data_IF_084485505993
#
_entry.id   IF_084485505993
#
_cell.length_a   1.000
_cell.length_b   1.000
_cell.length_c   1.000
_cell.angle_alpha   90.00
_cell.angle_beta   90.00
_cell.angle_gamma   90.00
#
_symmetry.space_group_name_H-M   'P 1'
#
loop_
_entity.id
_entity.type
_entity.pdbx_description
1 polymer ?
#
# COMPACT_ATOMS: atom_id res chain seq x y z
N UNK A 1 -6.47 -2.24 3.43
CA UNK A 1 -5.43 -2.75 2.68
C UNK A 1 -5.08 -3.78 3.30
N UNK A 2 -4.90 -4.81 2.37
CA UNK A 2 -4.00 -6.19 2.69
C UNK A 2 -2.68 -5.81 2.47
N UNK A 3 -1.69 -6.81 3.85
CA UNK A 3 -1.10 -6.92 3.14
C UNK A 3 0.05 -7.97 2.60
N UNK A 4 -0.58 -9.00 3.20
CA UNK A 4 -0.28 -10.87 2.53
C UNK A 4 1.05 -10.72 1.62
N UNK A 5 0.74 -10.04 0.57
CA UNK A 5 1.53 -9.82 -1.04
C UNK A 5 3.25 -9.50 -0.39
N UNK A 6 3.07 -9.15 0.77
CA UNK A 6 4.33 -8.33 1.46
C UNK A 6 5.43 -9.33 2.11
N UNK A 7 4.89 -10.59 2.10
CA UNK A 7 5.34 -12.08 2.59
C UNK A 7 6.52 -12.47 2.06
N UNK A 8 5.78 -13.27 0.22
CA UNK A 8 6.73 -13.89 -0.10
C UNK A 8 6.60 -13.20 -1.42
N UNK A 9 5.57 -12.80 -2.31
CA UNK A 9 5.34 -12.27 -3.51
C UNK A 9 6.57 -11.42 -4.03
N UNK A 10 6.46 -10.18 -3.01
CA UNK A 10 7.51 -8.88 -3.44
C UNK A 10 8.61 -9.36 -3.40
N UNK A 11 8.91 -10.46 -2.06
CA UNK A 11 10.86 -11.11 -2.34
C UNK A 11 10.94 -11.97 -3.46
N UNK A 12 9.96 -12.49 -3.75
CA UNK A 12 9.79 -13.58 -5.21
C UNK A 12 10.34 -12.66 -6.11
N UNK A 13 9.38 -11.48 -6.26
CA UNK A 13 9.31 -10.57 -7.20
C UNK A 13 10.85 -9.83 -7.68
N UNK A 14 11.04 -9.64 -7.08
CA UNK A 14 12.83 -9.12 -6.17
C UNK A 14 13.91 -9.99 -6.88
N UNK A 15 13.61 -11.24 -6.68
CA UNK A 15 14.32 -11.89 -6.72
C UNK A 15 14.64 -11.93 -8.24
N UNK A 16 13.36 -12.61 -9.23
CA UNK A 16 12.95 -12.79 -10.47
C UNK A 16 12.99 -12.22 -11.52
N UNK A 17 13.14 -10.72 -10.80
CA UNK A 17 13.30 -9.63 -12.09
C UNK A 17 12.11 -9.14 -12.51
N UNK A 18 10.75 -9.92 -12.04
CA UNK A 18 9.53 -9.64 -12.85
C UNK A 18 8.34 -8.16 -11.89
N UNK A 19 8.03 -7.79 -12.83
CA UNK A 19 6.82 -6.18 -12.63
C UNK A 19 6.01 -7.21 -11.67
N UNK A 20 5.29 -6.19 -11.20
CA UNK A 20 4.12 -6.43 -10.44
C UNK A 20 2.87 -5.38 -10.77
N UNK A 21 1.33 -5.89 -10.63
CA UNK A 21 0.45 -5.78 -11.01
C UNK A 21 -0.52 -5.55 -10.64
N UNK A 22 -0.39 -5.02 -9.24
CA UNK A 22 -1.41 -5.75 -8.14
C UNK A 22 -2.97 -4.78 -7.99
N UNK A 23 -3.88 -5.81 -8.32
CA UNK A 23 -4.99 -5.62 -8.24
C UNK A 23 -6.05 -5.02 -6.64
N UNK A 24 -7.27 -4.51 -6.62
CA UNK A 24 -7.67 -3.84 -5.37
C UNK A 24 -6.91 -3.26 -4.27
N UNK A 25 -5.72 -2.49 -4.83
CA UNK A 25 -5.32 -1.75 -4.36
C UNK A 25 -5.97 -0.08 -3.51
N UNK A 26 -7.14 0.07 -3.57
CA UNK A 26 -8.06 0.86 -3.10
C UNK A 26 -9.11 0.11 -2.58
N UNK A 27 -9.00 -0.98 -1.97
CA UNK A 27 -10.34 -2.57 -1.44
C UNK A 27 -11.35 -1.84 -1.87
N UNK A 28 -11.70 -2.13 -3.17
CA UNK A 28 -13.38 -2.16 -3.98
C UNK A 28 -13.62 -0.96 -3.49
N UNK A 29 -13.24 0.60 -3.34
CA UNK A 29 -13.22 1.80 -2.61
C UNK A 29 -14.05 2.21 -1.76
N UNK A 30 -13.29 1.17 -0.59
CA UNK A 30 -13.99 1.00 0.31
C UNK A 30 -12.94 2.18 1.29
N UNK A 31 -11.79 2.35 0.82
CA UNK A 31 -10.52 3.22 1.30
C UNK A 31 -11.34 4.94 0.38
N UNK A 32 -12.04 5.25 2.00
CA UNK A 32 -12.72 7.01 1.15
C UNK A 32 -12.89 7.73 2.77
N UNK A 33 -13.09 8.42 2.61
CA UNK A 33 -13.38 9.71 3.85
C UNK A 33 -14.50 9.26 4.69
N UNK A 34 -14.89 9.42 5.74
CA UNK A 34 -16.01 9.37 6.41
C UNK A 34 -16.90 10.65 5.94
N UNK A 35 -16.62 11.83 5.18
CA UNK A 35 -17.57 12.48 4.24
C UNK A 35 -18.01 11.67 3.10
N UNK A 36 -16.89 10.87 2.20
CA UNK A 36 -17.35 10.40 1.45
C UNK A 36 -18.30 9.53 1.51
N UNK A 37 -17.96 8.41 2.46
CA UNK A 37 -18.90 7.35 2.99
C UNK A 37 -20.04 7.78 3.35
N UNK A 38 -20.35 8.74 4.07
CA UNK A 38 -21.84 9.19 4.49
C UNK A 38 -22.89 9.87 2.60
N UNK A 39 -21.96 10.39 2.25
CA UNK A 39 -22.60 10.96 1.17
C UNK A 39 -23.04 9.46 0.15
N UNK A 40 -22.07 8.83 -0.17
CA UNK A 40 -22.01 7.70 -0.43
C UNK A 40 -23.55 6.67 0.09
N UNK A 41 -23.46 6.59 1.00
CA UNK A 41 -24.92 5.81 2.04
C UNK A 41 -26.53 6.58 1.66
N UNK A 42 -25.93 8.41 1.31
CA UNK A 42 -27.50 8.60 0.68
C UNK A 42 -27.64 8.35 -0.90
N UNK A 43 -26.61 8.36 -1.59
CA UNK A 43 -26.58 8.16 -3.29
C UNK A 43 -27.48 6.77 -3.02
N UNK A 44 -28.16 6.58 -4.37
CA UNK A 44 -28.96 5.94 -4.66
C UNK A 44 -28.13 4.61 -5.56
N UNK A 45 -26.31 4.96 -5.42
CA UNK A 45 -25.81 4.28 -6.37
C UNK A 45 -25.22 2.98 -5.84
N UNK A 46 -26.05 2.26 -6.71
CA UNK A 46 -25.94 0.59 -6.16
C UNK A 46 -24.22 0.32 -6.79
N UNK A 47 -23.81 -0.38 -5.63
CA UNK A 47 -22.41 -0.86 -5.36
C UNK A 47 -22.00 -2.09 -5.93
N UNK A 48 -21.68 -2.23 -7.33
CA UNK A 48 -21.52 -3.73 -7.88
C UNK A 48 -20.69 -4.45 -7.32
N UNK A 49 -20.19 -4.04 -5.98
CA UNK A 49 -19.08 -4.71 -4.73
C UNK A 49 -19.80 -6.08 -4.93
N UNK A 50 -18.94 -7.39 -5.20
CA UNK A 50 -18.87 -8.40 -4.78
C UNK A 50 -18.84 -8.86 -3.20
N UNK A 51 -17.99 -7.95 -2.92
CA UNK A 51 -17.48 -7.79 -1.39
C UNK A 51 -18.14 -6.69 -0.33
N UNK A 52 -19.42 -6.77 -0.90
CA UNK A 52 -20.09 -5.54 -0.07
C UNK A 52 -19.59 -4.29 0.01
N UNK A 53 -20.24 -2.89 0.54
CA UNK A 53 -20.36 -2.01 0.34
C UNK A 53 -19.80 -1.26 1.62
N UNK A 54 -19.97 -2.17 2.55
CA UNK A 54 -19.56 -1.36 4.12
C UNK A 54 -18.34 -1.76 4.10
N UNK A 55 -17.73 -0.69 5.14
CA UNK A 55 -16.20 -0.41 5.57
C UNK A 55 -16.05 -1.38 6.80
N UNK A 56 -15.65 -2.28 6.96
CA UNK A 56 -14.83 -2.21 7.91
C UNK A 56 -14.03 -1.96 8.94
N UNK A 57 -14.02 -2.19 10.56
CA UNK A 57 -13.28 -1.07 11.58
C UNK A 57 -11.77 -0.95 10.79
N UNK A 58 -11.41 -2.08 9.83
CA UNK A 58 -9.95 -1.79 9.96
C UNK A 58 -9.64 -1.10 8.39
N UNK A 59 -10.32 -1.20 7.56
CA UNK A 59 -10.22 0.00 6.50
C UNK A 59 -11.22 1.14 6.82
N UNK A 60 -12.08 1.42 8.08
CA UNK A 60 -12.14 3.20 8.74
C UNK A 60 -10.76 3.51 9.10
N UNK A 61 -10.12 2.71 9.87
CA UNK A 61 -8.96 2.89 10.84
C UNK A 61 -7.87 3.12 9.20
N UNK A 62 -7.47 2.45 8.71
CA UNK A 62 -7.08 2.37 7.46
C UNK A 62 -7.07 3.92 6.69
N UNK A 63 -8.86 4.15 6.22
CA UNK A 63 -8.71 5.37 5.77
C UNK A 63 -8.47 6.63 5.83
N UNK A 64 -8.79 6.80 7.70
CA UNK A 64 -8.19 7.87 8.91
C UNK A 64 -6.51 8.31 8.41
N UNK A 65 -6.00 6.97 8.65
CA UNK A 65 -4.28 7.27 8.50
C UNK A 65 -3.99 7.50 6.98
N UNK A 66 -4.86 7.18 5.77
CA UNK A 66 -5.04 7.66 4.82
C UNK A 66 -5.01 9.37 4.60
N UNK A 67 -6.00 9.43 5.03
CA UNK A 67 -6.32 10.92 5.36
C UNK A 67 -5.11 11.93 6.02
N UNK A 68 -4.56 11.26 7.15
CA UNK A 68 -3.80 12.30 7.70
C UNK A 68 -2.18 12.00 6.86
N UNK A 69 -2.00 11.22 6.42
CA UNK A 69 -0.72 11.24 5.06
C UNK A 69 -1.00 12.07 4.04
N UNK A 70 -2.29 12.10 3.67
CA UNK A 70 -3.11 13.12 2.44
C UNK A 70 -2.45 14.50 2.60
N UNK A 71 -2.75 14.42 4.08
CA UNK A 71 -2.73 16.15 4.61
C UNK A 71 -1.23 16.65 4.86
N UNK A 72 -0.18 15.34 4.94
CA UNK A 72 1.17 16.12 5.07
C UNK A 72 1.47 15.78 3.75
N UNK A 73 1.32 15.09 2.93
CA UNK A 73 1.82 15.30 1.30
C UNK A 73 1.01 16.56 0.31
N UNK A 74 0.33 17.18 0.88
CA UNK A 74 -0.93 17.84 0.10
C UNK A 74 -1.48 17.07 -0.75
N UNK A 75 -1.90 15.97 -0.70
CA UNK A 75 -2.60 14.94 -1.70
C UNK A 75 -4.07 15.63 -1.62
N UNK A 76 -5.16 15.61 -2.76
CA UNK A 76 -6.29 15.71 -2.43
C UNK A 76 -7.51 14.38 -2.14
N UNK A 77 -6.44 13.39 -2.59
CA UNK A 77 -7.52 12.12 -2.54
C UNK A 77 -6.27 11.14 -1.78
N UNK A 78 -7.41 10.70 -1.10
CA UNK A 78 -6.59 9.48 0.21
C UNK A 78 -6.40 8.05 -1.12
N UNK A 79 -7.22 8.23 -1.72
CA UNK A 79 -6.89 7.37 -2.73
C UNK A 79 -5.72 7.16 -3.56
N UNK A 80 -5.06 8.08 -3.98
CA UNK A 80 -4.19 8.49 -4.79
C UNK A 80 -3.25 7.95 -3.65
N UNK A 81 -3.15 8.45 -2.42
CA UNK A 81 -2.00 8.04 -1.59
C UNK A 81 -2.11 6.84 -1.17
N UNK A 82 -3.35 6.16 -1.26
CA UNK A 82 -3.12 4.44 -0.86
C UNK A 82 -2.66 3.75 -2.38
N UNK A 83 -2.82 4.14 -3.70
CA UNK A 83 -2.07 3.41 -4.80
C UNK A 83 -0.44 4.24 -4.60
N UNK A 84 -0.31 5.35 -4.20
CA UNK A 84 1.21 5.95 -4.21
C UNK A 84 1.64 4.54 -2.65
N UNK A 85 1.44 4.63 -1.89
CA UNK A 85 1.91 3.56 -1.04
C UNK A 85 1.99 2.04 -1.40
N UNK A 86 1.02 1.72 -2.36
CA UNK A 86 1.44 0.16 -3.29
C UNK A 86 2.63 0.47 -4.24
N UNK A 87 2.63 1.48 -5.06
CA UNK A 87 3.82 1.55 -5.83
C UNK A 87 5.10 1.90 -4.64
N UNK A 88 5.51 2.55 -3.87
CA UNK A 88 6.73 2.42 -2.92
C UNK A 88 6.77 1.47 -2.05
N UNK A 89 6.08 0.24 -2.34
CA UNK A 89 6.56 -1.13 -1.81
C UNK A 89 7.65 -2.09 -2.51
N UNK A 90 8.06 -1.93 -3.23
CA UNK A 90 8.64 -2.21 -4.61
C UNK A 90 9.09 -1.86 -5.70
N UNK A 91 10.41 -1.46 -6.60
CA UNK A 91 10.50 -1.09 -8.07
C UNK A 91 9.62 -1.98 -8.52
N UNK A 92 9.06 -1.58 -10.36
CA UNK A 92 8.15 -2.11 -11.43
C UNK A 92 7.07 -2.49 -10.78
N UNK A 93 6.33 -1.79 -9.89
CA UNK A 93 5.29 -2.17 -9.81
C UNK A 93 3.61 -0.86 -10.31
N UNK A 94 2.71 -1.69 -10.91
CA UNK A 94 2.19 -1.24 -11.68
C UNK A 94 0.52 -1.63 -11.44
N UNK A 95 -0.16 -0.61 -10.49
CA UNK A 95 -1.66 -1.08 -9.77
C UNK A 95 -2.60 -0.74 -10.85
N UNK A 96 -3.42 -1.84 -10.77
CA UNK A 96 -4.36 -2.34 -11.43
C UNK A 96 -5.61 -1.06 -11.24
N UNK A 97 -6.24 0.05 -11.22
CA UNK A 97 -7.01 1.06 -11.07
C UNK A 97 -8.48 0.81 -11.44
N UNK A 98 -9.16 0.83 -11.04
CA UNK A 98 -10.79 0.90 -11.83
C UNK A 98 -11.21 2.08 -10.85
N UNK A 99 -12.29 3.17 -11.93
CA UNK A 99 -12.91 4.34 -11.78
C UNK A 99 -14.07 3.87 -12.29
N UNK A 100 -15.23 4.47 -11.80
CA UNK A 100 -16.76 4.68 -12.65
C UNK A 100 -16.69 5.95 -13.11
N UNK A 101 -16.39 6.96 -12.49
CA UNK A 101 -16.45 8.22 -13.18
C UNK A 101 -15.09 8.96 -13.78
N UNK A 102 -14.52 9.82 -14.12
CA UNK A 102 -13.92 9.67 -15.16
C UNK A 102 -13.25 11.13 -14.49
N UNK A 103 -13.64 11.69 -13.27
CA UNK A 103 -13.40 12.15 -12.06
C UNK A 103 -12.13 11.60 -11.19
N UNK A 104 -12.78 10.56 -10.77
CA UNK A 104 -12.16 9.87 -9.94
C UNK A 104 -10.75 9.00 -10.95
N UNK A 105 -11.02 8.68 -12.24
CA UNK A 105 -9.45 8.13 -12.72
C UNK A 105 -8.68 9.32 -12.32
N UNK A 106 -9.49 11.02 -12.62
CA UNK A 106 -8.14 11.65 -12.79
C UNK A 106 -7.49 11.68 -11.21
N UNK A 107 -8.13 11.87 -10.68
CA UNK A 107 -8.06 11.76 -8.91
C UNK A 107 -7.19 10.59 -8.49
N UNK A 108 -7.09 9.51 -9.35
CA UNK A 108 -6.00 8.49 -9.08
C UNK A 108 -4.94 8.89 -9.57
N UNK A 109 -4.96 9.73 -10.59
CA UNK A 109 -3.51 9.69 -11.46
C UNK A 109 -2.80 10.80 -10.66
N UNK A 110 -2.98 11.18 -9.35
CA UNK A 110 -2.53 12.33 -8.43
C UNK A 110 -0.96 11.09 -7.31
N UNK A 111 -1.82 10.04 -7.64
CA UNK A 111 -0.77 9.00 -7.46
C UNK A 111 0.98 9.15 -7.81
N UNK A 112 0.88 9.60 -8.86
CA UNK A 112 2.06 9.75 -9.78
C UNK A 112 3.23 10.95 -8.95
N UNK A 113 2.48 11.63 -8.73
CA UNK A 113 3.05 12.92 -8.20
C UNK A 113 3.41 13.07 -6.66
N UNK A 114 2.75 11.36 -5.82
CA UNK A 114 2.92 11.61 -4.19
C UNK A 114 4.34 11.06 -4.13
N UNK A 115 4.53 11.64 -3.29
CA UNK A 115 6.62 10.66 -2.60
C UNK A 115 5.79 10.23 -1.33
N UNK A 116 6.40 8.97 -0.69
CA UNK A 116 5.78 8.78 0.59
C UNK A 116 7.21 8.57 1.34
N UNK A 117 7.55 9.50 2.55
CA UNK A 117 8.74 9.31 3.48
C UNK A 117 8.53 8.09 4.02
N UNK A 118 9.81 7.38 4.28
CA UNK A 118 9.89 6.70 5.58
C UNK A 118 9.40 6.22 6.54
N UNK A 119 9.14 7.18 6.72
CA UNK A 119 8.13 7.96 8.26
C UNK A 119 6.47 7.28 8.00
N UNK A 120 6.24 8.09 7.03
CA UNK A 120 4.80 7.43 6.12
C UNK A 120 4.71 6.36 5.82
N UNK A 121 5.42 5.53 5.45
CA UNK A 121 5.50 4.48 5.06
C UNK A 121 4.98 3.53 6.49
N UNK A 122 6.31 3.82 7.41
CA UNK A 122 6.00 3.49 8.59
C UNK A 122 4.87 3.21 9.54
N UNK A 123 4.15 4.98 9.30
CA UNK A 123 3.10 5.13 10.03
C UNK A 123 1.88 4.43 9.28
N UNK A 124 1.65 4.24 8.32
CA UNK A 124 0.66 3.72 7.49
C UNK A 124 0.81 2.04 7.68
N UNK A 125 1.80 1.77 8.12
CA UNK A 125 2.03 0.12 8.24
C UNK A 125 1.93 -0.45 10.01
N UNK A 126 1.91 0.33 10.52
CA UNK A 126 1.37 0.61 12.39
C UNK A 126 0.17 0.44 12.25
N UNK A 127 -0.80 0.91 11.63
CA UNK A 127 -2.56 0.78 11.77
C UNK A 127 -2.73 -0.48 11.68
N UNK A 128 -2.47 -1.24 11.20
CA UNK A 128 -2.77 -2.58 10.78
C UNK A 128 -1.63 -3.52 11.02
N UNK A 129 -1.75 -4.62 12.02
CA UNK A 129 -0.64 -5.56 12.37
C UNK A 129 -0.69 -6.34 11.28
N UNK A 130 0.19 -6.74 11.12
CA UNK A 130 1.26 -7.55 9.83
C UNK A 130 1.66 -8.85 10.55
N UNK A 131 0.88 -10.01 10.25
CA UNK A 131 1.68 -11.03 10.40
C UNK A 131 2.18 -11.58 9.09
N UNK A 132 3.87 -11.86 9.32
CA UNK A 132 4.68 -12.26 8.46
C UNK A 132 4.47 -13.87 8.07
N UNK A 133 4.50 -14.91 9.31
CA UNK A 133 4.33 -16.21 9.24
C UNK A 133 5.47 -16.96 9.50
N UNK A 134 5.59 -18.31 9.58
CA UNK A 134 6.59 -18.70 9.71
C UNK A 134 6.82 -19.18 8.40
N UNK A 135 8.46 -18.75 7.73
CA UNK A 135 9.45 -19.08 8.55
C UNK A 135 10.20 -17.70 8.77
N UNK A 136 9.47 -16.83 8.18
CA UNK A 136 9.50 -15.90 8.20
C UNK A 136 9.75 -14.20 9.66
N UNK A 137 8.69 -15.03 10.17
CA UNK A 137 9.13 -14.49 11.99
C UNK A 137 9.67 -15.24 13.17
N UNK A 138 10.72 -16.24 12.10
CA UNK A 138 11.45 -17.19 13.43
C UNK A 138 13.37 -16.78 12.50
N UNK A 139 13.28 -16.80 11.12
CA UNK A 139 14.41 -16.41 10.39
C UNK A 139 14.72 -15.04 10.07
N UNK A 140 13.77 -14.30 10.08
CA UNK A 140 13.70 -12.64 9.46
C UNK A 140 13.01 -12.99 8.07
N UNK A 141 12.86 -11.43 7.62
CA UNK A 141 12.04 -11.33 6.24
C UNK A 141 13.10 -11.10 5.08
N UNK A 142 14.42 -11.32 5.62
CA UNK A 142 15.66 -10.56 4.10
C UNK A 142 16.34 -9.33 4.54
N UNK A 143 15.27 -8.49 5.29
CA UNK A 143 15.36 -6.85 5.19
C UNK A 143 16.66 -6.78 6.17
N UNK A 144 16.81 -7.34 7.40
CA UNK A 144 17.93 -7.34 7.95
C UNK A 144 18.61 -8.60 8.36
N UNK A 145 20.04 -9.03 8.56
CA UNK A 145 20.84 -10.23 8.88
C UNK A 145 20.08 -10.36 9.87
N UNK A 146 19.83 -12.15 10.24
CA UNK A 146 20.10 -12.52 11.20
C UNK A 146 21.23 -13.17 11.96
N UNK A 147 20.85 -13.24 13.58
CA UNK A 147 22.05 -13.40 13.95
C UNK A 147 22.51 -14.83 14.16
N UNK A 148 21.94 -15.65 13.52
CA UNK A 148 22.68 -16.47 13.08
C UNK A 148 23.57 -16.93 12.30
N UNK A 149 23.47 -16.02 11.00
CA UNK A 149 23.99 -15.64 9.46
C UNK A 149 25.06 -14.54 10.26
N UNK A 150 24.83 -14.04 11.25
CA UNK A 150 26.36 -12.69 11.60
C UNK A 150 27.08 -13.14 12.37
N UNK A 151 26.38 -14.26 13.01
CA UNK A 151 27.88 -15.14 13.73
C UNK A 151 29.05 -16.13 13.27
N UNK A 152 28.39 -16.72 11.67
CA UNK A 152 28.91 -16.96 10.85
C UNK A 152 29.82 -16.84 9.79
N UNK A 153 29.58 -15.34 9.17
CA UNK A 153 30.14 -14.68 7.92
C UNK A 153 29.94 -13.05 8.16
N UNK A 154 31.07 -12.66 7.45
CA UNK A 154 30.65 -10.95 7.42
C UNK A 154 29.81 -11.19 5.70
N UNK A 155 28.94 -10.48 6.20
CA UNK A 155 27.47 -10.29 5.52
C UNK A 155 27.85 -8.68 5.24
N UNK A 156 28.06 -8.61 3.54
CA UNK A 156 27.30 -7.18 3.17
C UNK A 156 26.22 -7.64 2.03
N UNK A 157 25.27 -6.16 2.80
CA UNK A 157 24.02 -5.79 1.94
C UNK A 157 24.29 -5.32 0.46
N UNK A 158 23.93 -6.10 -0.42
CA UNK A 158 24.01 -5.19 -1.84
C UNK A 158 22.52 -4.36 -2.04
N UNK A 159 22.71 -2.82 -2.52
CA UNK A 159 22.01 -1.99 -2.45
C UNK A 159 20.90 -2.85 -3.89
N UNK A 160 19.96 -2.87 -3.51
CA UNK A 160 18.81 -2.78 -4.59
C UNK A 160 17.99 -1.99 -5.41
N UNK A 161 17.72 -2.19 -6.58
CA UNK A 161 16.62 -1.11 -7.17
C UNK A 161 15.34 -0.66 -5.55
N UNK A 162 15.41 0.80 -5.27
CA UNK A 162 14.21 1.56 -5.07
C UNK A 162 12.97 1.46 -5.64
N UNK A 163 12.29 1.38 -5.18
CA UNK A 163 10.64 2.04 -5.31
C UNK A 163 10.71 3.18 -5.92
N UNK A 164 9.71 4.26 -6.18
CA UNK A 164 9.59 5.25 -6.85
C UNK A 164 10.51 6.50 -5.77
N UNK A 165 12.00 6.74 -6.56
CA UNK A 165 12.50 8.34 -5.32
C UNK A 165 11.83 8.96 -5.11
N UNK A 166 12.33 9.62 -3.80
CA UNK A 166 11.32 10.92 -3.67
C UNK A 166 12.44 11.68 -4.49
N UNK A 167 12.11 12.45 -5.50
CA UNK A 167 12.73 13.66 -6.24
C UNK A 167 11.39 14.93 -6.83
N UNK A 168 12.17 15.73 -5.25
CA UNK A 168 12.86 16.69 -5.79
C UNK A 168 13.91 16.80 -5.50
#
# INVERSE_FOLDING_TARGET
>A
MERSFERDVIPMAKSLGVALAPWDVIGGGKLRTDAEDAEKRQSAEKSRSLMGVERSEKEIKMSRALEKVAQEVGAKSIRAVAIAYVMHKAPYVFPIVGARKAEQLVSNLEALEISLSPEHIRYLESILPFDSGFPTNFFGDGTAHNGFLTSTAHLTKQPGVRPIPHSK
#
